data_IF_117054877565
#
_entry.id   IF_117054877565
#
_cell.length_a   1.000
_cell.length_b   1.000
_cell.length_c   1.000
_cell.angle_alpha   90.00
_cell.angle_beta   90.00
_cell.angle_gamma   90.00
#
_symmetry.space_group_name_H-M   'P 1'
#
loop_
_entity.id
_entity.type
_entity.pdbx_description
1 polymer ?
#
# COMPACT_ATOMS: atom_id res chain seq x y z
N UNK A 1 -19.14 18.03 70.01
CA UNK A 1 -18.63 16.95 68.82
C UNK A 1 -18.67 17.61 67.64
N UNK A 2 -18.10 18.12 66.59
CA UNK A 2 -18.03 18.11 65.21
C UNK A 2 -18.03 17.54 64.49
N UNK A 3 -18.91 18.07 63.80
CA UNK A 3 -18.64 17.10 62.18
C UNK A 3 -19.24 18.06 60.87
N UNK A 4 -18.66 18.91 60.64
CA UNK A 4 -18.47 19.73 59.26
C UNK A 4 -17.77 18.57 58.10
N UNK A 5 -19.08 18.40 57.30
CA UNK A 5 -19.05 17.73 55.64
C UNK A 5 -18.58 18.54 54.79
N UNK A 6 -17.38 18.94 54.69
CA UNK A 6 -16.66 19.45 53.35
C UNK A 6 -17.12 18.14 52.27
N UNK A 7 -17.52 18.72 51.38
CA UNK A 7 -18.09 17.93 49.81
C UNK A 7 -17.04 18.70 49.24
N UNK A 8 -15.56 18.36 48.79
CA UNK A 8 -14.93 18.83 47.91
C UNK A 8 -15.42 18.34 46.29
N UNK A 9 -16.48 19.49 45.81
CA UNK A 9 -16.36 19.37 44.10
C UNK A 9 -14.97 19.37 43.42
N UNK A 10 -14.40 18.77 42.91
CA UNK A 10 -13.47 18.73 42.49
C UNK A 10 -13.54 19.01 40.38
N UNK A 11 -14.12 20.12 40.31
CA UNK A 11 -14.69 20.32 38.97
C UNK A 11 -12.77 20.41 38.52
N UNK A 12 -13.04 18.90 37.21
CA UNK A 12 -11.94 18.83 36.18
C UNK A 12 -12.94 19.23 35.47
N UNK A 13 -11.91 20.53 35.34
CA UNK A 13 -12.14 21.28 34.22
C UNK A 13 -11.23 20.56 32.63
N UNK A 14 -12.38 20.07 32.23
CA UNK A 14 -11.11 18.87 30.71
C UNK A 14 -11.31 20.45 30.13
N UNK A 15 -10.17 21.01 29.78
CA UNK A 15 -10.05 22.14 28.68
C UNK A 15 -9.78 20.99 27.23
N UNK A 16 -11.05 21.53 26.69
CA UNK A 16 -11.06 21.01 25.16
C UNK A 16 -10.09 20.95 24.52
N UNK A 17 -9.19 20.01 24.41
CA UNK A 17 -8.09 19.96 23.72
C UNK A 17 -8.14 20.03 22.10
N UNK A 18 -8.05 21.05 21.87
CA UNK A 18 -8.81 21.60 19.95
C UNK A 18 -7.67 20.62 19.30
N UNK A 19 -8.32 19.88 19.09
CA UNK A 19 -6.98 19.07 17.82
C UNK A 19 -7.33 19.81 17.09
N UNK A 20 -6.24 20.43 16.00
CA UNK A 20 -6.02 20.74 14.50
C UNK A 20 -5.91 19.34 14.06
N UNK A 21 -7.43 19.68 12.98
CA UNK A 21 -7.19 18.43 11.71
C UNK A 21 -7.52 18.58 10.45
N UNK A 22 -6.43 17.88 9.96
CA UNK A 22 -5.91 17.44 8.93
C UNK A 22 -5.34 16.49 8.39
N UNK A 23 -5.66 15.27 7.31
CA UNK A 23 -6.24 13.97 7.26
C UNK A 23 -7.36 13.99 8.24
N UNK A 24 -8.77 13.43 7.75
CA UNK A 24 -9.71 13.24 8.74
C UNK A 24 -9.15 12.49 10.13
N UNK A 25 -9.04 12.66 11.18
CA UNK A 25 -8.35 12.47 12.90
C UNK A 25 -6.38 11.84 12.56
N UNK A 26 -5.71 12.63 11.29
CA UNK A 26 -4.34 12.44 10.74
C UNK A 26 -3.54 13.39 11.86
N UNK A 27 -2.63 12.60 11.78
CA UNK A 27 -1.14 13.38 12.17
C UNK A 27 0.04 14.13 10.89
N UNK A 28 0.43 15.31 11.58
CA UNK A 28 1.82 15.67 10.58
C UNK A 28 2.46 15.07 10.53
N UNK A 29 3.58 14.77 9.28
CA UNK A 29 4.62 13.84 9.63
C UNK A 29 5.69 15.27 9.52
N UNK A 30 6.60 14.59 10.68
CA UNK A 30 7.78 15.63 10.98
C UNK A 30 8.70 15.63 10.70
N UNK A 31 9.26 14.04 10.46
CA UNK A 31 10.81 13.70 9.86
C UNK A 31 9.79 13.17 8.14
N UNK A 32 11.29 13.18 7.43
CA UNK A 32 11.04 12.40 5.95
C UNK A 32 10.96 10.97 6.48
N UNK A 33 10.02 10.04 6.87
CA UNK A 33 9.81 8.80 7.09
C UNK A 33 9.31 8.31 5.22
N UNK A 34 8.93 9.29 4.80
CA UNK A 34 7.55 8.73 3.58
C UNK A 34 8.38 9.36 2.22
N UNK A 35 10.23 9.40 2.02
CA UNK A 35 10.47 10.10 0.79
C UNK A 35 10.01 9.54 -0.42
N UNK A 36 9.57 8.77 -0.69
CA UNK A 36 9.32 8.15 -1.58
C UNK A 36 7.46 8.58 -2.23
N UNK A 37 6.97 9.26 -1.44
CA UNK A 37 5.19 10.25 -1.47
C UNK A 37 5.53 11.20 -2.60
N UNK A 38 4.77 11.08 -3.58
CA UNK A 38 4.91 12.06 -4.60
C UNK A 38 3.41 12.79 -5.07
N UNK A 39 3.61 13.97 -5.00
CA UNK A 39 2.71 15.03 -5.65
C UNK A 39 2.55 14.62 -7.44
N UNK A 40 0.99 14.91 -7.97
CA UNK A 40 1.07 14.75 -9.39
C UNK A 40 0.15 15.97 -10.14
N UNK A 41 1.21 16.93 -10.89
CA UNK A 41 -0.05 18.26 -11.12
C UNK A 41 0.31 17.79 -12.65
N UNK A 42 -0.38 19.28 -13.05
CA UNK A 42 -0.74 19.39 -14.17
C UNK A 42 0.36 20.55 -14.49
N UNK A 43 1.48 20.51 -16.12
CA UNK A 43 2.27 21.62 -16.08
C UNK A 43 1.84 22.83 -16.33
N UNK A 44 0.52 23.45 -16.81
CA UNK A 44 -0.28 24.61 -17.06
C UNK A 44 -1.01 24.73 -16.25
N UNK A 45 -1.36 24.38 -14.82
CA UNK A 45 -2.69 24.46 -14.04
C UNK A 45 -1.35 25.48 -12.59
N UNK A 46 -2.44 26.09 -11.83
CA UNK A 46 -1.74 26.68 -11.18
C UNK A 46 -2.35 26.50 -9.49
N UNK A 47 -2.72 25.00 -9.47
CA UNK A 47 -3.11 24.41 -8.81
C UNK A 47 -1.45 23.33 -8.54
N UNK A 48 -1.52 23.39 -7.08
CA UNK A 48 -0.07 22.49 -7.27
C UNK A 48 0.55 21.15 -7.31
N UNK A 49 -0.73 20.63 -6.85
CA UNK A 49 -1.09 19.99 -7.33
C UNK A 49 -2.82 19.08 -7.63
N UNK A 50 -3.08 17.95 -7.85
CA UNK A 50 -4.59 17.25 -8.36
C UNK A 50 -4.14 15.51 -7.44
N UNK A 51 -3.49 15.39 -7.58
CA UNK A 51 -3.45 13.67 -7.09
C UNK A 51 -1.64 13.73 -6.22
N UNK A 52 -1.61 12.43 -6.18
CA UNK A 52 -0.25 11.78 -5.45
C UNK A 52 0.07 10.40 -5.98
N UNK A 53 1.16 9.75 -5.73
CA UNK A 53 1.42 8.46 -6.14
C UNK A 53 2.31 8.42 -4.93
N UNK A 54 3.89 6.91 -5.61
CA UNK A 54 4.58 6.35 -4.73
C UNK A 54 5.58 6.21 -5.95
N UNK A 55 6.76 6.81 -5.36
CA UNK A 55 8.40 6.05 -6.13
C UNK A 55 8.02 4.56 -5.48
N UNK A 56 8.42 3.82 -6.45
CA UNK A 56 8.35 2.12 -6.57
C UNK A 56 9.61 1.72 -7.30
N UNK A 57 10.18 2.37 -7.96
CA UNK A 57 11.38 2.12 -8.17
C UNK A 57 12.43 3.85 -9.21
N UNK A 58 13.19 3.71 -9.23
CA UNK A 58 13.77 4.49 -9.58
C UNK A 58 13.77 5.81 -11.15
N UNK A 59 12.83 5.11 -11.46
CA UNK A 59 12.38 5.81 -12.81
C UNK A 59 10.80 5.91 -12.88
N UNK A 60 10.11 4.90 -11.73
CA UNK A 60 8.37 4.53 -11.78
C UNK A 60 7.79 5.05 -10.50
N UNK A 61 7.17 5.93 -10.77
CA UNK A 61 5.91 6.46 -9.98
C UNK A 61 4.31 5.05 -10.58
N UNK A 62 3.81 4.69 -9.01
CA UNK A 62 2.63 4.31 -8.91
C UNK A 62 1.66 5.60 -8.84
N UNK A 63 0.72 5.15 -9.20
CA UNK A 63 -1.02 5.96 -9.17
C UNK A 63 -2.07 5.67 -9.41
N UNK A 64 -3.36 6.20 -8.98
CA UNK A 64 -4.70 5.74 -9.65
C UNK A 64 -4.10 6.08 -11.27
N UNK A 65 -5.22 5.16 -12.30
CA UNK A 65 -5.45 5.52 -13.97
C UNK A 65 -6.20 7.35 -13.74
N UNK A 66 -7.54 6.94 -12.93
CA UNK A 66 -8.57 7.95 -13.27
C UNK A 66 -7.33 9.59 -12.77
N UNK A 67 -6.17 9.69 -11.99
CA UNK A 67 -5.17 10.57 -12.23
C UNK A 67 -4.65 11.00 -12.96
N UNK A 68 -4.69 10.44 -14.31
CA UNK A 68 -4.11 10.68 -15.21
C UNK A 68 -5.37 10.63 -16.59
N UNK A 69 -6.92 11.00 -15.97
CA UNK A 69 -7.64 11.29 -17.08
C UNK A 69 -8.24 12.53 -16.76
N UNK A 70 -8.53 13.71 -17.97
CA UNK A 70 -9.54 14.84 -17.40
C UNK A 70 -10.80 14.42 -18.05
N UNK A 71 -11.47 14.59 -16.88
CA UNK A 71 -12.76 14.02 -16.57
C UNK A 71 -14.05 15.08 -17.16
N UNK A 72 -13.68 16.48 -17.63
CA UNK A 72 -14.02 17.11 -18.30
C UNK A 72 -13.84 17.00 -19.82
N UNK A 73 -12.69 16.89 -20.41
CA UNK A 73 -12.63 16.71 -22.17
C UNK A 73 -12.56 14.89 -22.46
N UNK A 74 -12.62 14.18 -20.83
CA UNK A 74 -12.68 12.93 -21.24
C UNK A 74 -11.71 12.25 -21.97
N UNK A 75 -10.64 12.55 -21.77
CA UNK A 75 -9.42 12.26 -22.27
C UNK A 75 -8.21 11.98 -21.33
N UNK A 76 -7.27 10.77 -22.04
CA UNK A 76 -6.30 10.80 -21.29
C UNK A 76 -4.72 11.89 -21.41
N UNK A 77 -4.50 12.18 -20.29
CA UNK A 77 -3.33 13.42 -20.59
C UNK A 77 -2.49 13.00 -21.15
N UNK A 78 -1.23 13.72 -21.89
CA UNK A 78 -0.12 13.51 -22.22
C UNK A 78 0.92 13.55 -21.55
N UNK A 79 2.15 12.53 -21.49
CA UNK A 79 3.32 12.53 -20.50
C UNK A 79 3.97 13.87 -20.40
N UNK A 80 3.43 14.76 -21.15
CA UNK A 80 3.92 16.12 -21.40
C UNK A 80 3.71 17.05 -20.52
N UNK A 81 2.38 16.74 -20.35
CA UNK A 81 1.13 17.78 -19.32
C UNK A 81 1.12 17.23 -18.05
N UNK A 82 1.59 16.05 -17.52
CA UNK A 82 1.97 15.78 -16.70
C UNK A 82 3.40 16.09 -15.57
N UNK A 83 3.38 16.33 -14.52
CA UNK A 83 4.70 16.96 -13.95
C UNK A 83 4.73 15.45 -12.01
N UNK A 84 5.96 15.47 -11.92
CA UNK A 84 5.83 14.85 -10.36
C UNK A 84 6.98 15.10 -9.65
N UNK A 85 6.24 15.88 -8.23
CA UNK A 85 6.76 16.45 -7.28
C UNK A 85 7.22 15.21 -6.18
N UNK A 86 8.53 15.34 -5.51
CA UNK A 86 8.58 13.98 -4.45
C UNK A 86 9.13 14.58 -3.35
N UNK A 87 8.78 13.81 -2.57
CA UNK A 87 8.92 14.13 -1.17
C UNK A 87 10.58 14.10 -0.72
N UNK A 88 11.17 14.11 -1.28
CA UNK A 88 12.54 13.61 -1.03
C UNK A 88 13.15 14.25 0.71
N UNK A 89 13.12 15.23 0.93
CA UNK A 89 13.92 15.56 2.22
C UNK A 89 12.92 16.86 2.80
N UNK A 90 11.92 17.29 1.93
CA UNK A 90 10.79 18.53 2.59
C UNK A 90 9.31 17.78 2.56
N UNK A 91 8.34 18.23 3.45
CA UNK A 91 7.33 17.74 3.55
C UNK A 91 6.22 18.31 3.68
N UNK A 92 6.71 19.92 2.73
CA UNK A 92 5.65 21.19 2.31
C UNK A 92 5.54 21.00 0.77
N UNK A 93 4.60 21.22 0.55
CA UNK A 93 4.41 21.05 -1.24
C UNK A 93 4.97 22.51 -1.84
N UNK A 94 5.11 23.59 -1.12
CA UNK A 94 5.72 24.70 -1.72
C UNK A 94 7.51 24.78 -1.60
N UNK A 95 7.84 23.55 -1.34
CA UNK A 95 9.48 22.73 -1.10
C UNK A 95 9.50 22.03 -2.45
N UNK A 96 8.52 20.91 -2.49
CA UNK A 96 8.49 19.99 -3.64
C UNK A 96 8.21 20.47 -4.74
N UNK A 97 7.23 21.26 -4.85
CA UNK A 97 6.53 22.03 -5.94
C UNK A 97 7.84 22.43 -6.82
N UNK A 98 8.97 23.07 -6.22
CA UNK A 98 9.90 23.48 -7.23
C UNK A 98 11.02 23.33 -8.00
N UNK A 99 11.20 21.50 -7.29
CA UNK A 99 12.01 20.76 -8.96
C UNK A 99 10.77 19.64 -9.23
N UNK A 100 9.99 20.35 -9.95
CA UNK A 100 9.32 18.86 -10.84
C UNK A 100 10.15 17.62 -11.40
N UNK A 101 9.49 16.84 -11.94
CA UNK A 101 10.43 15.64 -12.91
C UNK A 101 9.43 15.52 -13.68
N UNK A 102 10.03 15.06 -14.77
CA UNK A 102 9.15 15.37 -16.21
C UNK A 102 8.70 13.98 -16.52
N UNK A 103 7.50 13.28 -17.16
CA UNK A 103 6.86 12.17 -16.89
C UNK A 103 7.02 11.82 -19.18
N UNK A 104 7.72 10.64 -18.86
CA UNK A 104 8.33 10.33 -20.58
C UNK A 104 6.82 9.46 -21.06
N UNK A 105 6.39 8.22 -19.98
CA UNK A 105 5.52 7.41 -20.38
C UNK A 105 4.17 7.17 -19.38
N UNK A 106 2.90 7.45 -20.20
CA UNK A 106 1.66 7.20 -18.68
C UNK A 106 1.54 5.82 -19.27
N UNK A 107 1.34 4.80 -18.32
CA UNK A 107 0.75 3.52 -18.74
C UNK A 107 -0.60 3.03 -18.23
N UNK A 108 -1.33 2.77 -18.75
CA UNK A 108 -2.81 2.49 -17.96
C UNK A 108 -2.50 0.93 -17.50
N UNK A 109 -2.99 0.20 -16.28
CA UNK A 109 -3.75 -1.29 -16.48
C UNK A 109 -4.87 -1.38 -17.82
N UNK A 110 -4.09 -2.23 -18.79
CA UNK A 110 -4.77 -2.86 -19.49
C UNK A 110 -6.26 -3.23 -19.57
N UNK A 111 -7.05 -3.11 -18.25
CA UNK A 111 -8.03 -3.86 -18.19
C UNK A 111 -8.68 -2.49 -17.33
N UNK A 112 -8.26 -1.40 -17.14
CA UNK A 112 -9.12 -0.53 -16.54
C UNK A 112 -10.07 0.86 -17.40
N UNK A 113 -11.33 0.73 -17.11
CA UNK A 113 -12.15 1.47 -18.08
C UNK A 113 -12.67 2.38 -17.41
N UNK A 114 -12.78 4.18 -17.69
CA UNK A 114 -12.94 5.13 -17.04
C UNK A 114 -14.69 5.29 -17.15
N UNK A 115 -15.14 4.88 -17.73
CA UNK A 115 -16.95 4.50 -18.07
C UNK A 115 -17.39 3.49 -16.78
N UNK A 116 -16.84 3.04 -16.26
CA UNK A 116 -16.89 1.81 -15.19
C UNK A 116 -17.72 2.64 -13.91
N UNK A 117 -18.55 2.12 -13.61
CA UNK A 117 -19.30 3.18 -12.07
C UNK A 117 -18.31 2.46 -10.96
N UNK A 118 -18.14 1.36 -10.47
CA UNK A 118 -16.29 1.16 -9.73
C UNK A 118 -15.68 1.06 -10.43
N UNK A 119 -14.29 1.59 -10.45
CA UNK A 119 -13.49 1.76 -11.30
C UNK A 119 -12.47 0.41 -10.94
N UNK A 120 -12.76 -0.62 -11.94
CA UNK A 120 -11.81 -1.86 -11.91
C UNK A 120 -10.28 -1.75 -12.69
N UNK A 121 -9.33 -1.79 -11.56
CA UNK A 121 -8.14 -2.01 -12.12
C UNK A 121 -7.45 -0.38 -12.16
N UNK A 122 -7.76 0.59 -11.05
CA UNK A 122 -7.88 2.03 -11.00
C UNK A 122 -6.28 2.09 -10.58
N UNK A 123 -5.56 1.83 -11.36
CA UNK A 123 -4.04 1.72 -11.67
C UNK A 123 -2.92 2.41 -13.06
N UNK A 124 -1.68 3.19 -12.33
CA UNK A 124 -1.51 3.94 -13.86
C UNK A 124 0.18 3.79 -13.23
N UNK A 125 0.98 3.73 -14.37
CA UNK A 125 2.29 3.54 -13.81
C UNK A 125 2.58 5.07 -14.91
N UNK A 126 3.57 6.08 -14.08
CA UNK A 126 4.38 6.69 -14.75
C UNK A 126 5.69 6.66 -14.91
N UNK A 127 6.39 6.60 -15.84
CA UNK A 127 8.00 7.21 -16.40
C UNK A 127 8.56 8.29 -16.06
N UNK A 128 9.50 8.89 -15.31
CA UNK A 128 10.25 9.82 -15.25
C UNK A 128 10.91 10.09 -16.19
N UNK A 129 11.68 10.71 -16.82
CA UNK A 129 12.70 11.13 -18.15
C UNK A 129 13.91 10.63 -17.54
N UNK A 130 13.67 11.00 -15.97
CA UNK A 130 15.52 10.99 -15.03
C UNK A 130 15.33 9.92 -14.47
N UNK A 131 15.94 9.42 -14.00
CA UNK A 131 15.96 8.39 -13.04
C UNK A 131 16.27 9.16 -11.49
N UNK A 132 15.56 8.97 -10.43
CA UNK A 132 15.64 8.91 -8.96
C UNK A 132 16.46 8.43 -8.17
N UNK A 133 18.00 8.52 -7.73
CA UNK A 133 18.74 7.60 -7.05
C UNK A 133 19.04 7.88 -5.69
N UNK A 134 18.85 9.13 -5.22
CA UNK A 134 18.81 9.76 -4.20
C UNK A 134 17.84 9.14 -3.30
N UNK A 135 16.61 8.47 -3.38
CA UNK A 135 15.92 8.35 -3.05
C UNK A 135 15.33 6.43 -3.09
N UNK A 136 15.29 5.60 -1.39
CA UNK A 136 14.68 4.03 -1.59
C UNK A 136 13.31 4.35 -1.79
N UNK A 137 12.76 3.74 -3.27
CA UNK A 137 11.47 3.71 -3.29
C UNK A 137 10.80 2.72 -2.43
N UNK A 138 9.20 3.09 -2.40
CA UNK A 138 8.82 2.21 -1.37
C UNK A 138 8.59 0.51 -1.99
N UNK A 139 8.77 -0.24 -0.92
CA UNK A 139 8.35 -1.54 -1.14
C UNK A 139 6.84 -2.34 -1.91
N UNK A 140 6.60 -2.82 -2.44
CA UNK A 140 5.36 -3.40 -2.68
C UNK A 140 5.08 -4.61 -1.41
N UNK A 141 4.06 -4.78 -1.55
CA UNK A 141 3.47 -6.21 -0.32
C UNK A 141 3.59 -7.39 -1.41
N UNK A 142 3.96 -8.38 -0.93
CA UNK A 142 3.83 -9.52 -2.34
C UNK A 142 2.30 -10.10 -2.16
N UNK A 143 2.30 -11.04 -3.13
CA UNK A 143 0.83 -11.37 -3.71
C UNK A 143 0.12 -12.37 -2.69
N UNK A 144 0.94 -12.91 -2.02
CA UNK A 144 0.50 -14.06 -1.24
C UNK A 144 0.44 -13.55 0.60
N UNK A 145 0.61 -12.07 0.82
CA UNK A 145 1.32 -11.41 2.17
C UNK A 145 0.06 -10.92 2.65
N UNK A 146 0.24 -11.14 4.24
CA UNK A 146 -1.49 -11.00 5.61
C UNK A 146 -0.97 -9.60 5.60
N UNK A 147 -0.23 -8.90 5.12
CA UNK A 147 -0.23 -6.93 5.47
C UNK A 147 -2.00 -6.95 4.79
N UNK A 148 -2.50 -7.40 4.01
CA UNK A 148 -3.51 -6.93 3.80
C UNK A 148 -5.39 -7.26 4.26
N UNK A 149 -4.73 -8.15 4.60
CA UNK A 149 -6.09 -8.59 5.70
C UNK A 149 -6.36 -7.99 6.61
N UNK A 150 -7.76 -8.08 6.80
CA UNK A 150 -9.09 -7.23 7.92
C UNK A 150 -8.48 -7.42 8.85
N UNK A 151 -8.04 -5.84 9.77
CA UNK A 151 -7.73 -6.10 10.74
C UNK A 151 -6.14 -5.60 11.14
N UNK A 152 -5.24 -5.42 10.00
CA UNK A 152 -4.13 -5.40 9.76
C UNK A 152 -4.17 -3.73 9.67
N UNK A 153 -3.45 -3.22 10.43
CA UNK A 153 -3.42 -1.43 10.60
C UNK A 153 -2.44 -1.14 9.84
N UNK A 154 -2.97 0.07 8.82
CA UNK A 154 -2.21 0.25 7.72
C UNK A 154 -2.05 1.88 7.80
N UNK A 155 -1.36 2.65 6.93
CA UNK A 155 -0.94 4.00 7.02
C UNK A 155 -1.78 4.62 5.73
N UNK A 156 -2.05 5.52 5.93
CA UNK A 156 -2.69 6.37 4.38
C UNK A 156 -1.87 7.84 4.68
N UNK A 157 -0.98 8.25 2.94
CA UNK A 157 -0.54 9.43 3.51
C UNK A 157 -1.34 10.26 2.52
N UNK A 158 -1.23 11.49 3.10
CA UNK A 158 -1.25 12.76 1.89
C UNK A 158 -1.64 14.09 2.26
N UNK A 159 -1.83 14.84 1.17
CA UNK A 159 -1.38 16.51 1.40
C UNK A 159 -2.91 17.05 1.12
N UNK A 160 -4.01 16.30 0.78
CA UNK A 160 -5.28 16.60 0.77
C UNK A 160 -6.15 16.97 1.55
N UNK A 161 -7.55 17.46 1.24
CA UNK A 161 -8.44 18.54 2.02
C UNK A 161 -8.53 17.75 3.53
N UNK A 162 -8.54 18.71 4.50
CA UNK A 162 -9.09 18.05 5.89
C UNK A 162 -10.74 17.73 5.64
N UNK A 163 -11.48 18.39 5.11
CA UNK A 163 -12.78 18.15 4.67
C UNK A 163 -13.89 18.72 3.38
N UNK A 164 -14.35 17.85 2.97
CA UNK A 164 -15.10 17.91 1.69
C UNK A 164 -15.93 19.54 1.39
N UNK A 165 -15.60 20.72 2.47
CA UNK A 165 -17.03 21.50 2.78
C UNK A 165 -15.89 22.53 2.95
N UNK A 166 -14.53 22.97 2.99
CA UNK A 166 -13.92 24.44 3.17
C UNK A 166 -13.40 24.29 1.57
N UNK A 167 -12.86 25.80 1.54
CA UNK A 167 -12.25 26.48 0.20
C UNK A 167 -10.95 25.63 0.06
N UNK A 168 -10.55 25.32 -1.31
CA UNK A 168 -9.37 24.30 -1.48
C UNK A 168 -7.87 24.75 -0.43
N UNK A 169 -7.70 24.43 0.73
CA UNK A 169 -6.61 24.70 1.56
C UNK A 169 -6.32 22.98 1.70
N UNK A 170 -5.59 22.82 0.77
CA UNK A 170 -4.47 21.26 0.88
C UNK A 170 -3.82 21.70 2.46
N UNK A 171 -3.38 20.59 2.61
CA UNK A 171 -2.29 20.33 3.63
C UNK A 171 -0.86 20.92 3.03
N UNK A 172 -0.38 22.18 3.68
CA UNK A 172 0.39 22.52 2.75
C UNK A 172 1.82 21.37 3.68
N UNK A 173 1.61 20.82 4.95
CA UNK A 173 2.34 19.98 5.21
C UNK A 173 2.11 17.93 4.72
N UNK A 174 2.72 16.92 4.41
CA UNK A 174 2.25 16.05 4.61
C UNK A 174 1.58 15.39 5.68
N UNK A 175 0.81 14.34 5.74
CA UNK A 175 0.38 14.22 6.90
C UNK A 175 0.00 12.86 6.81
N UNK A 176 -0.81 11.99 7.90
CA UNK A 176 -0.60 10.44 7.83
C UNK A 176 -1.88 10.09 8.99
N UNK A 177 -2.43 8.84 8.58
CA UNK A 177 -3.28 8.44 9.31
C UNK A 177 -3.25 6.91 9.36
N UNK A 178 -3.46 6.51 10.65
CA UNK A 178 -3.60 4.90 10.65
C UNK A 178 -5.08 4.52 10.72
N UNK A 179 -5.12 3.34 9.73
CA UNK A 179 -6.86 2.91 10.14
C UNK A 179 -7.19 1.18 9.02
N UNK A 180 -7.91 1.11 10.11
CA UNK A 180 -7.82 -0.54 9.94
C UNK A 180 -8.27 -0.93 8.34
N UNK A 181 -7.64 -2.11 8.10
CA UNK A 181 -8.52 -2.49 6.78
C UNK A 181 -9.52 -3.94 7.12
N UNK A 182 -10.60 -3.27 6.12
CA UNK A 182 -11.78 -3.71 6.64
C UNK A 182 -11.78 -4.94 5.60
N UNK A 183 -12.57 -6.06 6.40
CA UNK A 183 -12.67 -7.36 5.58
C UNK A 183 -14.10 -6.58 3.97
N UNK A 184 -13.81 -7.43 2.82
CA UNK A 184 -14.78 -7.07 1.54
C UNK A 184 -16.61 -7.27 2.64
N UNK A 185 -16.99 -8.12 2.75
CA UNK A 185 -17.62 -8.46 3.40
C UNK A 185 -18.75 -7.46 4.22
N UNK A 186 -17.77 -6.62 5.18
CA UNK A 186 -18.05 -5.85 5.97
C UNK A 186 -17.97 -4.48 4.91
N UNK A 187 -17.35 -4.24 3.87
CA UNK A 187 -16.96 -3.31 3.05
C UNK A 187 -18.62 -3.17 2.09
N UNK A 188 -19.11 -4.42 1.94
CA UNK A 188 -20.06 -4.45 0.95
C UNK A 188 -21.57 -4.83 1.83
N UNK A 189 -21.52 -4.67 3.17
CA UNK A 189 -23.05 -4.53 3.54
C UNK A 189 -23.97 -3.40 2.75
N UNK A 190 -25.56 -3.79 3.42
CA UNK A 190 -26.25 -2.62 2.59
C UNK A 190 -26.27 -1.07 2.71
N UNK A 191 -25.64 -0.62 4.23
CA UNK A 191 -25.59 0.17 4.61
C UNK A 191 -24.39 1.13 4.06
N UNK A 192 -23.78 0.35 3.19
CA UNK A 192 -22.27 0.95 2.89
C UNK A 192 -22.39 0.34 1.01
N UNK A 193 -21.25 -0.43 0.77
CA UNK A 193 -21.37 -0.39 -1.02
C UNK A 193 -22.27 -1.21 -1.32
N UNK A 194 -22.68 -2.25 -0.52
CA UNK A 194 -23.79 -2.91 -1.05
C UNK A 194 -23.84 -3.74 -1.85
N UNK A 195 -22.62 -5.06 -1.89
CA UNK A 195 -21.93 -5.51 -3.03
C UNK A 195 -21.68 -5.58 -4.25
N UNK A 196 -21.08 -3.76 -4.31
CA UNK A 196 -20.32 -3.98 -5.55
C UNK A 196 -19.02 -3.79 -5.41
N UNK A 197 -18.36 -3.72 -4.44
CA UNK A 197 -16.12 -3.95 -4.23
C UNK A 197 -16.54 -5.68 -4.61
N UNK A 198 -15.67 -6.32 -5.63
CA UNK A 198 -14.84 -7.29 -5.46
C UNK A 198 -13.45 -7.22 -4.66
N UNK A 199 -12.57 -8.28 -4.70
CA UNK A 199 -11.66 -8.67 -4.01
C UNK A 199 -10.36 -8.04 -4.69
N UNK A 200 -10.25 -7.57 -6.10
CA UNK A 200 -9.25 -6.38 -6.18
C UNK A 200 -9.22 -4.62 -5.44
N UNK A 201 -9.89 -4.89 -4.90
CA UNK A 201 -10.46 -3.49 -4.03
C UNK A 201 -9.95 -4.24 -2.60
N UNK A 202 -9.31 -3.05 -1.91
CA UNK A 202 -9.57 -2.98 -0.48
C UNK A 202 -10.12 -1.95 0.45
N UNK A 203 -10.51 -2.29 1.27
CA UNK A 203 -11.13 -1.12 2.66
C UNK A 203 -10.19 -1.04 3.72
N UNK A 204 -10.28 0.55 4.14
CA UNK A 204 -10.12 0.56 5.55
C UNK A 204 -10.50 1.88 5.63
N UNK A 205 -10.56 1.70 6.94
CA UNK A 205 -10.97 2.94 8.21
C UNK A 205 -11.81 2.11 9.08
N UNK A 206 -12.69 3.13 9.86
CA UNK A 206 -13.18 3.31 11.18
C UNK A 206 -14.91 2.98 10.86
N UNK A 207 -15.55 2.24 11.60
CA UNK A 207 -16.62 1.96 11.47
C UNK A 207 -17.48 3.06 11.73
N UNK A 208 -17.23 4.18 12.72
CA UNK A 208 -17.54 4.87 13.21
C UNK A 208 -17.37 6.09 12.21
N UNK A 209 -17.03 6.00 11.16
CA UNK A 209 -15.98 7.54 10.46
C UNK A 209 -15.02 7.69 11.31
N UNK A 210 -14.35 8.80 10.49
CA UNK A 210 -13.15 9.97 11.29
C UNK A 210 -12.07 9.60 10.46
N UNK A 211 -11.22 9.00 10.79
CA UNK A 211 -10.59 8.62 9.68
C UNK A 211 -9.83 8.24 8.24
N UNK A 212 -9.48 9.09 7.56
CA UNK A 212 -10.05 8.74 5.93
C UNK A 212 -9.31 9.58 5.21
N UNK A 213 -9.12 9.12 4.06
CA UNK A 213 -8.39 9.79 2.99
C UNK A 213 -8.92 10.80 2.38
N UNK A 214 -8.92 12.04 1.70
CA UNK A 214 -10.16 12.73 1.21
C UNK A 214 -9.30 13.46 -0.20
N UNK A 215 -10.23 14.54 -0.32
CA UNK A 215 -10.04 15.11 -1.79
C UNK A 215 -8.06 15.70 -1.77
N UNK A 216 -7.25 14.93 -2.91
CA UNK A 216 -5.87 15.16 -3.15
C UNK A 216 -5.31 13.96 -3.01
N UNK A 217 -5.57 13.13 -2.11
CA UNK A 217 -5.07 11.93 -1.67
C UNK A 217 -5.21 10.79 -2.88
N UNK A 218 -5.26 11.31 -3.95
CA UNK A 218 -6.08 9.79 -4.69
C UNK A 218 -4.84 9.47 -5.34
N UNK A 219 -4.62 8.30 -5.47
CA UNK A 219 -2.93 7.69 -6.39
C UNK A 219 -1.90 7.90 -5.31
N UNK A 220 -2.31 8.36 -3.67
CA UNK A 220 -0.98 7.87 -2.98
C UNK A 220 -1.55 6.42 -2.72
N UNK A 221 -0.12 6.22 -1.65
CA UNK A 221 -0.20 4.97 -0.94
C UNK A 221 -0.79 4.52 0.06
N UNK A 222 -1.16 3.16 0.11
CA UNK A 222 -1.71 2.53 1.26
C UNK A 222 -0.20 1.37 1.74
N UNK A 223 0.23 2.13 3.14
CA UNK A 223 1.21 1.24 3.38
C UNK A 223 1.02 0.57 5.03
N UNK A 224 1.63 -0.22 5.26
CA UNK A 224 2.05 -0.86 6.39
C UNK A 224 3.63 -1.17 6.85
N UNK A 225 4.03 -0.62 8.31
CA UNK A 225 5.08 -0.85 8.85
C UNK A 225 5.56 -2.52 9.42
N UNK A 226 6.62 -2.97 8.30
CA UNK A 226 7.35 -4.41 8.87
C UNK A 226 8.55 -3.95 9.68
N UNK A 227 8.77 -5.53 9.95
CA UNK A 227 10.22 -5.89 10.27
C UNK A 227 11.33 -5.29 9.81
N UNK A 228 10.98 -5.61 8.09
CA UNK A 228 11.21 -5.20 6.83
C UNK A 228 11.03 -4.00 6.49
N UNK A 229 10.87 -2.75 7.04
CA UNK A 229 10.44 -1.56 6.42
C UNK A 229 8.64 -1.36 5.84
N UNK A 230 8.50 -0.35 5.67
CA UNK A 230 7.44 -0.42 4.65
C UNK A 230 6.80 -0.87 3.41
N UNK A 231 6.12 -1.51 3.52
CA UNK A 231 5.56 -1.91 2.53
C UNK A 231 3.90 -1.59 2.09
N UNK A 232 3.95 -0.95 0.98
CA UNK A 232 2.73 -0.59 -0.18
C UNK A 232 1.77 -2.07 -0.32
N UNK A 233 0.36 -1.58 0.39
CA UNK A 233 -0.45 -2.95 -0.16
C UNK A 233 -1.49 -2.70 -1.31
N UNK A 234 -2.11 -1.18 -0.68
CA UNK A 234 -2.96 -0.72 -2.16
C UNK A 234 -2.61 0.92 -2.23
N UNK A 235 -3.15 1.14 -3.41
CA UNK A 235 -3.60 2.99 -3.45
C UNK A 235 -4.61 3.39 -3.42
N UNK A 236 -4.87 4.99 -2.92
CA UNK A 236 -6.06 5.77 -2.68
C UNK A 236 -7.07 5.67 -4.15
N UNK A 237 -7.72 5.04 -4.29
CA UNK A 237 -8.89 5.12 -5.31
C UNK A 237 -9.78 5.68 -5.63
N UNK A 238 -11.13 5.71 -4.40
CA UNK A 238 -12.42 6.60 -4.13
C UNK A 238 -12.84 5.97 -2.86
N UNK A 239 -13.93 6.90 -2.53
CA UNK A 239 -14.65 6.69 -1.46
C UNK A 239 -16.15 7.49 -1.44
N UNK A 240 -17.13 7.31 -0.56
CA UNK A 240 -18.03 7.94 -0.76
C UNK A 240 -18.38 8.60 0.32
N UNK A 241 -17.67 10.10 0.20
CA UNK A 241 -17.42 11.03 1.39
C UNK A 241 -16.37 10.90 1.91
N UNK A 242 -15.41 11.88 3.01
CA UNK A 242 -14.76 11.69 3.76
C UNK A 242 -14.81 11.46 5.13
N UNK A 243 -14.38 10.30 5.59
CA UNK A 243 -14.53 10.32 6.99
C UNK A 243 -16.01 9.74 7.86
N UNK A 244 -16.76 9.67 6.70
CA UNK A 244 -18.45 9.12 6.73
C UNK A 244 -18.75 7.70 7.35
N UNK A 245 -19.64 7.65 8.29
CA UNK A 245 -19.79 6.26 9.54
C UNK A 245 -19.97 5.57 8.33
N UNK A 246 -19.77 4.68 8.20
CA UNK A 246 -20.01 2.92 7.51
C UNK A 246 -19.87 3.65 5.82
N UNK A 247 -19.20 3.92 6.03
CA UNK A 247 -18.27 4.47 4.27
C UNK A 247 -16.99 4.51 4.69
N UNK A 248 -16.49 3.47 4.03
CA UNK A 248 -14.46 3.23 4.22
C UNK A 248 -13.95 3.58 3.31
N UNK A 249 -12.70 3.88 3.16
CA UNK A 249 -11.40 4.45 2.16
C UNK A 249 -11.53 3.16 0.99
N UNK A 250 -11.48 3.12 -0.51
CA UNK A 250 -11.51 2.16 -0.72
C UNK A 250 -10.27 2.24 -1.66
N UNK A 251 -9.63 1.04 -1.83
CA UNK A 251 -8.44 0.86 -2.73
C UNK A 251 -7.89 -0.21 -3.35
N UNK A 252 -7.17 0.16 -4.40
CA UNK A 252 -6.61 -0.61 -5.59
C UNK A 252 -5.60 -1.09 -4.82
N UNK A 253 -6.47 -2.77 -4.78
CA UNK A 253 -4.71 -3.76 -3.92
C UNK A 253 -3.81 -4.18 -5.14
N UNK A 254 -2.58 -3.53 -4.46
CA UNK A 254 -1.33 -3.57 -5.39
C UNK A 254 -1.01 -5.30 -5.39
N UNK A 255 -1.13 -5.74 -4.27
CA UNK A 255 -0.83 -7.40 -4.43
C UNK A 255 -1.28 -8.04 -5.84
N UNK A 256 -2.72 -7.63 -5.72
CA UNK A 256 -3.30 -8.41 -6.93
C UNK A 256 -2.86 -8.03 -8.60
N UNK A 257 -2.12 -6.80 -8.70
CA UNK A 257 -1.90 -5.94 -9.92
C UNK A 257 -0.18 -6.34 -9.74
N UNK A 258 0.76 -6.58 -8.87
CA UNK A 258 2.03 -6.75 -8.97
C UNK A 258 2.63 -7.62 -11.01
N UNK A 259 2.02 -8.46 -11.10
CA UNK A 259 2.84 -9.13 -12.27
C UNK A 259 2.45 -7.80 -13.43
N UNK A 260 1.22 -7.33 -13.32
CA UNK A 260 1.24 -5.80 -14.68
C UNK A 260 2.88 -4.73 -13.79
N UNK A 261 2.91 -4.40 -12.42
CA UNK A 261 3.61 -3.47 -12.04
C UNK A 261 5.15 -4.39 -12.33
N UNK A 262 5.82 -5.46 -11.83
CA UNK A 262 6.94 -5.76 -12.27
C UNK A 262 7.42 -6.00 -14.28
N UNK A 263 6.04 -6.66 -14.47
CA UNK A 263 6.28 -6.72 -16.22
C UNK A 263 7.14 -5.07 -16.43
N UNK A 264 6.84 -4.22 -16.35
CA UNK A 264 7.01 -3.07 -16.34
C UNK A 264 8.33 -2.19 -16.00
N UNK A 265 8.27 -2.66 -14.71
CA UNK A 265 9.78 -1.97 -14.02
C UNK A 265 10.55 -3.05 -14.09
N UNK A 266 10.95 -4.22 -14.43
CA UNK A 266 12.03 -4.63 -14.56
C UNK A 266 12.06 -5.36 -15.45
N UNK A 267 13.58 -4.37 -15.31
CA UNK A 267 13.86 -4.77 -17.13
C UNK A 267 15.13 -5.90 -16.93
N UNK A 268 15.78 -6.23 -15.44
CA UNK A 268 16.38 -7.52 -15.28
C UNK A 268 15.92 -8.40 -14.59
N UNK A 269 15.95 -9.90 -14.77
CA UNK A 269 14.84 -10.69 -14.22
C UNK A 269 15.98 -10.77 -12.90
N UNK A 270 15.54 -11.12 -11.64
CA UNK A 270 16.10 -12.12 -10.37
C UNK A 270 16.36 -12.93 -10.61
N UNK A 271 17.77 -14.08 -10.49
CA UNK A 271 17.57 -15.48 -10.54
C UNK A 271 16.60 -16.16 -9.47
N UNK A 272 16.69 -17.03 -9.59
CA UNK A 272 15.66 -18.07 -8.28
C UNK A 272 16.58 -18.61 -7.73
N UNK A 273 16.75 -18.38 -6.31
CA UNK A 273 17.56 -19.08 -5.21
C UNK A 273 17.67 -20.33 -5.71
N UNK A 274 18.11 -21.67 -5.36
CA UNK A 274 18.37 -23.10 -5.13
C UNK A 274 17.68 -23.33 -3.90
N UNK A 275 16.67 -24.04 -3.30
CA UNK A 275 16.07 -24.45 -1.75
C UNK A 275 16.31 -26.14 -2.09
N UNK A 276 16.61 -25.88 -0.55
CA UNK A 276 17.12 -27.37 0.03
C UNK A 276 16.25 -28.04 1.14
N UNK A 277 15.56 -28.70 1.28
CA UNK A 277 14.86 -29.27 2.24
C UNK A 277 15.21 -30.85 2.71
N UNK A 278 15.39 -30.78 4.15
CA UNK A 278 15.34 -31.80 5.08
C UNK A 278 14.61 -31.83 5.85
N UNK A 279 14.54 -33.26 6.72
CA UNK A 279 13.50 -33.01 7.46
C UNK A 279 14.47 -34.62 8.08
N UNK A 280 14.19 -34.28 9.91
CA UNK A 280 15.13 -35.12 10.89
C UNK A 280 13.48 -34.48 12.06
N UNK A 281 13.69 -35.72 13.14
CA UNK A 281 12.78 -35.92 14.29
C UNK A 281 11.68 -34.79 14.40
N UNK A 282 10.55 -34.73 13.07
CA UNK A 282 9.38 -33.81 13.36
C UNK A 282 9.91 -32.85 12.53
N UNK A 283 10.96 -32.39 12.47
CA UNK A 283 11.72 -30.92 12.41
C UNK A 283 12.27 -30.73 10.70
N UNK A 284 11.22 -30.05 10.19
CA UNK A 284 11.25 -29.34 9.03
C UNK A 284 12.41 -28.44 8.52
N UNK A 285 13.34 -28.37 8.10
CA UNK A 285 14.53 -27.58 7.62
C UNK A 285 14.51 -27.14 5.66
N UNK A 286 14.44 -25.51 5.78
CA UNK A 286 14.38 -24.96 5.18
C UNK A 286 15.81 -24.49 4.60
N UNK A 287 16.39 -24.54 3.93
CA UNK A 287 17.82 -23.21 3.11
C UNK A 287 18.21 -23.04 1.74
N UNK A 288 18.58 -21.68 1.16
CA UNK A 288 18.92 -21.76 0.01
C UNK A 288 20.23 -21.25 0.05
N UNK A 289 20.44 -21.40 -1.42
CA UNK A 289 21.72 -20.60 -2.20
C UNK A 289 21.86 -19.18 -1.90
N UNK A 290 22.94 -18.34 -1.41
CA UNK A 290 22.84 -16.94 -1.65
C UNK A 290 22.70 -16.68 -3.21
N UNK A 291 21.92 -15.63 -3.48
CA UNK A 291 22.01 -15.46 -4.77
C UNK A 291 22.51 -13.88 -4.91
N UNK A 292 23.27 -13.59 -5.70
CA UNK A 292 23.99 -12.18 -5.68
C UNK A 292 23.13 -10.54 -5.95
N UNK A 293 23.62 -9.78 -5.35
CA UNK A 293 22.86 -8.67 -6.15
C UNK A 293 21.47 -8.89 -5.82
N UNK A 294 20.91 -9.16 -4.33
CA UNK A 294 19.28 -8.56 -3.97
C UNK A 294 19.06 -8.56 -2.86
N UNK A 295 18.44 -7.71 -2.41
CA UNK A 295 17.81 -7.02 -1.27
C UNK A 295 17.47 -8.07 0.22
N UNK A 296 16.81 -9.14 -0.66
CA UNK A 296 16.49 -10.45 0.60
C UNK A 296 15.46 -11.01 -0.69
N UNK A 297 14.53 -11.94 0.22
CA UNK A 297 14.11 -13.16 0.03
C UNK A 297 12.36 -13.34 0.55
N UNK A 298 11.85 -13.65 0.03
CA UNK A 298 10.13 -14.00 0.04
C UNK A 298 10.52 -15.53 0.40
N UNK A 299 9.69 -15.75 1.69
CA UNK A 299 9.74 -17.31 2.10
C UNK A 299 7.77 -17.76 1.85
N UNK A 300 7.69 -18.86 0.98
CA UNK A 300 6.16 -18.84 0.55
C UNK A 300 6.23 -20.05 0.75
N UNK A 301 4.89 -20.12 2.47
CA UNK A 301 4.70 -21.84 2.88
C UNK A 301 3.25 -22.13 2.90
N UNK A 302 3.49 -23.40 2.97
CA UNK A 302 1.73 -23.85 2.82
C UNK A 302 1.82 -25.14 3.60
N UNK A 303 1.12 -25.38 4.84
CA UNK A 303 0.83 -26.36 6.04
C UNK A 303 0.05 -27.41 5.67
N UNK A 304 -0.26 -27.74 4.14
CA UNK A 304 -0.88 -28.45 4.00
C UNK A 304 -1.31 -29.46 2.87
N UNK A 305 -1.42 -30.95 2.76
CA UNK A 305 -1.31 -31.70 1.84
C UNK A 305 -1.14 -31.64 0.08
N UNK A 306 -2.22 -30.90 -0.09
CA UNK A 306 -2.08 -30.37 -1.35
C UNK A 306 -2.93 -29.14 -1.98
N UNK A 307 -2.11 -28.50 -1.98
CA UNK A 307 -2.31 -26.85 -2.39
C UNK A 307 -2.51 -26.98 -3.61
N UNK A 308 -2.05 -27.66 -4.76
CA UNK A 308 -2.56 -27.70 -6.48
C UNK A 308 -3.82 -28.16 -7.05
N UNK A 309 -4.21 -29.26 -6.26
CA UNK A 309 -5.90 -29.31 -5.52
C UNK A 309 -6.95 -28.11 -5.27
N UNK A 310 -6.06 -27.94 -4.00
CA UNK A 310 -6.74 -26.81 -3.60
C UNK A 310 -6.87 -24.72 -4.65
N UNK A 311 -7.55 -24.94 -5.60
CA UNK A 311 -7.74 -23.94 -6.17
C UNK A 311 -7.54 -22.42 -5.84
N UNK A 312 -7.77 -22.71 -4.34
CA UNK A 312 -8.06 -21.29 -3.75
C UNK A 312 -6.68 -20.76 -3.64
N UNK A 313 -5.71 -21.47 -3.32
CA UNK A 313 -4.65 -21.15 -2.85
C UNK A 313 -4.70 -20.14 -1.40
N UNK A 314 -5.60 -20.31 -0.67
CA UNK A 314 -6.12 -19.28 0.48
C UNK A 314 -5.00 -20.14 1.52
N UNK A 315 -4.14 -20.86 1.86
CA UNK A 315 -3.25 -21.05 2.81
C UNK A 315 -1.89 -20.89 2.80
N UNK A 316 -1.93 -20.38 1.23
CA UNK A 316 -0.31 -20.21 1.32
C UNK A 316 0.17 -18.52 2.10
N UNK A 317 1.27 -18.45 2.92
CA UNK A 317 1.84 -17.16 3.41
C UNK A 317 3.00 -16.97 2.86
N UNK A 318 2.89 -15.57 2.09
CA UNK A 318 4.56 -15.17 2.04
C UNK A 318 4.72 -14.41 3.40
N UNK A 319 6.28 -14.94 3.34
CA UNK A 319 6.79 -13.97 4.73
C UNK A 319 8.18 -12.91 4.53
N UNK A 320 8.42 -11.99 4.43
CA UNK A 320 9.38 -11.00 3.72
C UNK A 320 10.70 -11.55 5.05
N UNK A 321 11.44 -12.12 4.82
CA UNK A 321 12.69 -12.53 5.52
C UNK A 321 13.80 -12.08 5.04
N UNK A 322 13.81 -10.71 4.79
CA UNK A 322 15.09 -9.64 4.62
C UNK A 322 16.20 -10.99 3.70
N UNK A 323 16.95 -10.79 4.59
CA UNK A 323 18.75 -11.91 4.41
C UNK A 323 18.82 -12.86 4.92
N UNK A 324 17.85 -13.52 5.50
CA UNK A 324 17.80 -14.95 6.05
C UNK A 324 17.54 -15.69 4.75
N UNK A 325 18.47 -16.95 5.48
CA UNK A 325 18.58 -18.01 4.26
C UNK A 325 18.31 -19.34 4.88
N UNK A 326 17.16 -19.40 5.73
CA UNK A 326 16.58 -20.97 6.19
C UNK A 326 15.21 -20.61 6.93
N UNK A 327 14.16 -21.28 6.74
CA UNK A 327 13.13 -21.72 7.90
C UNK A 327 13.29 -22.98 8.57
N UNK A 328 12.87 -22.73 9.54
CA UNK A 328 12.68 -24.29 10.55
C UNK A 328 11.22 -24.08 11.12
N UNK A 329 10.33 -25.33 11.25
CA UNK A 329 9.16 -25.20 11.26
C UNK A 329 8.78 -26.98 11.59
N UNK A 330 8.01 -26.94 12.79
CA UNK A 330 7.76 -28.23 13.43
C UNK A 330 6.39 -29.36 12.89
N UNK A 331 6.69 -29.97 12.07
CA UNK A 331 5.62 -30.89 11.78
C UNK A 331 4.73 -31.76 12.68
N UNK A 332 3.28 -31.87 12.47
CA UNK A 332 2.96 -33.02 12.77
C UNK A 332 3.06 -34.49 12.20
N UNK A 333 2.59 -35.67 12.64
CA UNK A 333 3.29 -37.18 12.14
C UNK A 333 1.87 -36.84 10.75
N UNK A 334 2.40 -37.41 9.78
CA UNK A 334 1.41 -37.06 8.83
C UNK A 334 1.27 -35.93 8.20
N UNK A 335 1.72 -34.25 8.59
CA UNK A 335 1.69 -33.32 7.81
C UNK A 335 2.22 -33.61 6.70
N UNK A 336 1.94 -33.10 5.54
CA UNK A 336 2.51 -32.62 3.98
C UNK A 336 2.72 -30.85 4.21
N UNK A 337 3.76 -30.65 3.71
CA UNK A 337 3.47 -29.05 3.77
C UNK A 337 4.71 -28.46 2.03
N UNK A 338 4.49 -27.71 1.43
CA UNK A 338 5.37 -26.71 1.14
C UNK A 338 5.67 -25.43 0.65
N UNK A 339 7.01 -25.44 0.67
CA UNK A 339 8.00 -24.45 0.91
C UNK A 339 8.48 -24.07 -0.88
N UNK A 340 8.70 -22.71 -0.83
CA UNK A 340 9.14 -21.75 -1.69
C UNK A 340 9.83 -20.69 -1.75
N UNK A 341 10.81 -20.01 -2.22
CA UNK A 341 11.33 -18.86 -2.00
C UNK A 341 11.68 -18.26 -3.45
N UNK A 342 11.35 -16.75 -3.21
CA UNK A 342 11.77 -15.92 -4.14
C UNK A 342 12.96 -15.01 -3.96
N UNK A 343 13.95 -14.87 -4.60
CA UNK A 343 14.52 -13.72 -4.35
C UNK A 343 14.06 -12.15 -4.76
N UNK A 344 14.18 -10.93 -4.47
CA UNK A 344 13.83 -9.69 -4.81
C UNK A 344 15.41 -9.03 -4.44
N UNK A 345 15.12 -7.95 -5.48
CA UNK A 345 15.56 -6.80 -5.97
C UNK A 345 14.86 -5.57 -6.01
N UNK A 346 14.51 -4.57 -5.27
CA UNK A 346 13.58 -3.41 -4.78
C UNK A 346 12.55 -4.30 -5.36
N UNK A 347 11.42 -3.92 -6.28
CA UNK A 347 10.07 -4.59 -5.99
C UNK A 347 9.73 -5.86 -7.23
N UNK A 348 11.17 -5.89 -8.20
CA UNK A 348 10.96 -6.92 -8.55
C UNK A 348 11.62 -8.57 -8.07
N UNK A 349 10.52 -9.15 -8.33
CA UNK A 349 11.18 -10.85 -7.80
C UNK A 349 11.29 -11.58 -8.68
N UNK A 350 12.18 -12.56 -8.51
CA UNK A 350 12.60 -13.99 -9.40
C UNK A 350 11.27 -14.62 -9.17
N UNK A 351 11.38 -15.76 -10.00
CA UNK A 351 10.40 -16.81 -10.46
C UNK A 351 10.68 -17.66 -8.57
N UNK A 352 9.51 -18.16 -8.26
CA UNK A 352 9.76 -19.46 -7.19
C UNK A 352 10.94 -20.04 -7.72
N UNK A 353 11.57 -20.93 -6.16
CA UNK A 353 12.21 -22.06 -6.46
C UNK A 353 11.66 -22.60 -7.10
N UNK A 354 12.07 -23.79 -7.13
CA UNK A 354 11.58 -25.36 -7.37
C UNK A 354 10.93 -25.44 -5.71
N UNK A 355 9.35 -26.02 -5.74
CA UNK A 355 8.38 -26.02 -4.47
C UNK A 355 8.86 -27.33 -4.41
N UNK A 356 9.61 -27.44 -3.30
CA UNK A 356 9.84 -28.59 -2.50
C UNK A 356 8.54 -28.85 -1.70
N UNK A 357 8.35 -30.96 -1.38
CA UNK A 357 7.73 -31.24 -0.63
C UNK A 357 8.51 -31.94 0.35
N UNK A 358 7.80 -32.24 1.29
CA UNK A 358 8.77 -33.31 2.20
C UNK A 358 7.03 -33.93 2.45
N UNK A 359 6.74 -35.44 2.63
CA UNK A 359 6.05 -36.13 2.87
C UNK A 359 6.62 -37.14 4.10
N UNK A 360 5.86 -36.95 5.14
CA UNK A 360 5.69 -37.91 6.11
C UNK A 360 5.27 -39.17 6.07
N UNK A 361 5.76 -40.30 5.36
CA UNK A 361 4.97 -41.69 5.64
C UNK A 361 5.02 -42.78 6.92
#
# INVERSE_FOLDING_TARGET
MHRLFFWLIAFCFSLPVHAQLRIIGGSTVTQPEFPWAVLISLAKDSRPFYCEGTLIAPEWILTAAHCTYDENTKIIYRASELMVSIAENNLTVTAITQTPRKISSIILHPQHNFDDYIPYADMALLKLETPITTITPVRLADTYTSLDEAGVMATVLGWGQPTQHSSPNYSEILKKADVPIVSLNICNEPRSYNGTLDDTLLCAGYAQGGADACLGDSGGGLVVNTATGWQQIALVSFGQGCGLANYYGVYTRTTTYLSFIQSHICTQSVIAPTIHVTYADGIATAYWDAVENVDGYYLYFAPYSNPMNDQTLNHIASIALGQQRYFITALQPNDAYYVAVSAYRGNCTSVFSNIETTHNF
#
